data_IF_939395276398
#
_entry.id   IF_939395276398
#
_cell.length_a   1.000
_cell.length_b   1.000
_cell.length_c   1.000
_cell.angle_alpha   90.00
_cell.angle_beta   90.00
_cell.angle_gamma   90.00
#
_symmetry.space_group_name_H-M   'P 1'
#
loop_
_entity.id
_entity.type
_entity.pdbx_description
1 polymer ?
#
# COMPACT_ATOMS: atom_id res chain seq x y z
N UNK A 1 7.74 8.05 -13.60
CA UNK A 1 6.50 7.08 -12.61
C UNK A 1 6.83 5.54 -12.71
N UNK A 2 7.69 5.17 -11.92
CA UNK A 2 8.24 3.91 -11.85
C UNK A 2 6.88 2.64 -11.04
N UNK A 3 6.75 3.61 -9.71
CA UNK A 3 5.74 2.53 -8.89
C UNK A 3 4.16 2.30 -9.43
N UNK A 4 4.05 3.46 -10.34
CA UNK A 4 2.62 4.23 -10.59
C UNK A 4 1.98 3.17 -11.93
N UNK A 5 3.22 2.07 -12.94
CA UNK A 5 3.33 1.55 -13.53
C UNK A 5 2.33 0.23 -13.16
N UNK A 6 0.79 -0.32 -14.44
CA UNK A 6 0.15 -1.24 -13.86
C UNK A 6 -0.42 -1.97 -15.13
N UNK A 7 -0.69 -2.93 -15.24
CA UNK A 7 -1.36 -3.47 -16.43
C UNK A 7 0.23 -4.09 -17.29
N UNK A 8 1.28 -4.69 -16.53
CA UNK A 8 2.66 -4.91 -17.48
C UNK A 8 2.60 -6.01 -17.89
N UNK A 9 3.11 -6.51 -18.64
CA UNK A 9 3.50 -7.77 -19.56
C UNK A 9 4.46 -8.11 -18.06
N UNK A 10 5.05 -9.11 -18.08
CA UNK A 10 6.03 -9.81 -18.03
C UNK A 10 7.81 -9.12 -18.35
N UNK A 11 7.75 -9.49 -19.61
CA UNK A 11 9.07 -8.49 -20.74
C UNK A 11 9.03 -7.34 -20.03
N UNK A 12 8.19 -6.66 -19.92
CA UNK A 12 8.26 -5.44 -19.78
C UNK A 12 8.72 -4.89 -18.57
N UNK A 13 8.14 -5.75 -17.16
CA UNK A 13 8.58 -5.74 -16.30
C UNK A 13 9.67 -5.78 -16.12
N UNK A 14 10.57 -7.05 -16.77
CA UNK A 14 12.01 -7.04 -16.48
C UNK A 14 12.61 -6.09 -16.99
N UNK A 15 12.34 -5.07 -17.96
CA UNK A 15 13.05 -4.29 -18.33
C UNK A 15 13.40 -3.18 -17.66
N UNK A 16 12.11 -2.86 -16.37
CA UNK A 16 11.94 -1.72 -15.67
C UNK A 16 12.25 -2.17 -14.40
N UNK A 17 12.93 -2.90 -13.84
CA UNK A 17 13.36 -3.74 -12.50
C UNK A 17 14.88 -3.35 -12.30
N UNK A 18 15.18 -3.01 -13.26
CA UNK A 18 16.83 -2.71 -13.15
C UNK A 18 17.01 -1.30 -12.81
N UNK A 19 15.92 -0.31 -13.34
CA UNK A 19 16.15 1.02 -13.33
C UNK A 19 15.02 1.44 -11.85
N UNK A 20 14.51 0.48 -11.44
CA UNK A 20 13.72 0.51 -10.12
C UNK A 20 15.16 0.35 -8.73
N UNK A 21 16.10 -1.18 -8.87
CA UNK A 21 16.51 -0.62 -8.57
C UNK A 21 17.44 -0.14 -8.34
N UNK A 22 17.97 0.46 -9.11
CA UNK A 22 19.02 1.45 -9.11
C UNK A 22 18.07 2.81 -7.92
N UNK A 23 17.25 2.91 -8.45
CA UNK A 23 16.41 4.38 -7.80
C UNK A 23 16.40 3.62 -5.84
N UNK A 24 16.50 2.70 -6.11
CA UNK A 24 16.36 2.36 -4.41
C UNK A 24 17.53 2.45 -3.94
N UNK A 25 18.42 2.22 -4.72
CA UNK A 25 20.27 2.12 -4.18
C UNK A 25 20.41 3.81 -3.67
N UNK A 26 19.70 4.40 -4.87
CA UNK A 26 20.21 5.92 -4.32
C UNK A 26 19.39 6.62 -3.10
N UNK A 27 18.22 5.90 -3.04
CA UNK A 27 17.14 6.42 -1.74
C UNK A 27 18.53 6.04 -0.54
N UNK A 28 18.78 4.70 -0.64
CA UNK A 28 19.42 4.25 0.80
C UNK A 28 20.75 5.04 0.81
N UNK A 29 21.79 6.04 -0.08
CA UNK A 29 22.61 6.14 -0.12
C UNK A 29 22.45 7.91 -0.12
N UNK A 30 21.00 8.49 0.36
CA UNK A 30 20.65 10.01 0.38
C UNK A 30 21.29 10.11 1.92
N UNK A 31 21.86 11.66 2.02
CA UNK A 31 22.53 12.09 2.82
C UNK A 31 20.55 12.40 3.99
N UNK A 32 20.24 12.29 3.35
CA UNK A 32 18.72 12.48 4.23
C UNK A 32 18.35 11.32 4.84
N UNK A 33 18.19 10.99 6.11
CA UNK A 33 17.78 9.52 6.91
C UNK A 33 16.48 9.23 6.66
N UNK A 34 15.61 9.85 6.05
CA UNK A 34 14.11 9.93 6.17
C UNK A 34 14.50 9.02 4.58
N UNK A 35 15.13 9.60 3.52
CA UNK A 35 15.38 9.03 1.99
C UNK A 35 16.01 7.54 2.22
N UNK A 36 16.87 7.66 3.10
CA UNK A 36 17.60 6.63 3.46
C UNK A 36 16.93 5.08 4.56
N UNK A 37 15.83 5.43 4.61
CA UNK A 37 14.90 4.85 5.67
C UNK A 37 13.72 4.23 4.41
N UNK A 38 13.32 5.04 3.71
CA UNK A 38 12.13 4.84 2.78
C UNK A 38 12.76 3.67 1.70
N UNK A 39 14.28 4.02 1.28
CA UNK A 39 15.08 2.87 0.31
C UNK A 39 15.39 1.82 1.28
N UNK A 40 15.64 1.62 2.29
CA UNK A 40 15.39 0.14 3.31
C UNK A 40 13.98 -0.13 2.60
N UNK A 41 12.96 0.19 3.54
CA UNK A 41 11.99 -0.05 3.30
C UNK A 41 11.15 -0.47 1.72
N UNK A 42 11.46 0.45 0.73
CA UNK A 42 11.25 0.11 -0.37
C UNK A 42 12.01 -1.19 -1.23
N UNK A 43 13.05 -1.32 -0.49
CA UNK A 43 13.94 -3.02 -0.90
C UNK A 43 13.58 -4.13 -0.60
N UNK A 44 12.86 -3.66 0.95
CA UNK A 44 12.15 -4.75 2.00
C UNK A 44 10.76 -5.89 0.83
N UNK A 45 9.99 -4.06 0.31
CA UNK A 45 9.18 -4.96 -0.16
C UNK A 45 9.17 -4.68 -1.44
N UNK A 46 10.30 -4.91 -2.44
CA UNK A 46 10.66 -4.96 -4.02
C UNK A 46 9.60 -5.52 -4.32
N UNK A 47 9.40 -7.18 -3.91
CA UNK A 47 9.16 -8.06 -4.83
C UNK A 47 7.36 -7.79 -4.86
N UNK A 48 6.65 -7.50 -3.55
CA UNK A 48 5.68 -7.34 -3.78
C UNK A 48 5.43 -6.05 -4.72
N UNK A 49 6.15 -4.96 -4.80
CA UNK A 49 5.48 -3.52 -5.48
C UNK A 49 5.86 -4.21 -6.82
N UNK A 50 6.97 -4.85 -7.30
CA UNK A 50 6.74 -5.49 -8.81
C UNK A 50 5.73 -6.45 -9.32
N UNK A 51 5.52 -7.35 -8.58
CA UNK A 51 4.16 -8.03 -8.31
C UNK A 51 3.08 -7.38 -8.67
N UNK A 52 2.96 -5.80 -7.78
CA UNK A 52 1.76 -5.41 -8.21
C UNK A 52 1.61 -4.31 -10.09
N UNK A 53 2.76 -4.39 -10.49
CA UNK A 53 2.85 -4.03 -11.79
C UNK A 53 2.17 -5.28 -12.91
N UNK A 54 2.02 -5.72 -12.68
CA UNK A 54 0.99 -6.42 -13.50
C UNK A 54 -0.01 -6.70 -13.34
N UNK A 55 -0.67 -6.25 -12.11
CA UNK A 55 -2.11 -6.37 -11.93
C UNK A 55 -2.68 -4.66 -12.19
N UNK A 56 -4.04 -4.88 -12.24
CA UNK A 56 -5.32 -3.13 -12.53
C UNK A 56 -5.87 -3.06 -11.18
N UNK A 57 -5.62 -3.89 -9.79
CA UNK A 57 -6.26 -3.49 -8.76
C UNK A 57 -6.12 -2.30 -8.44
N UNK A 58 -6.85 -1.96 -7.28
CA UNK A 58 -7.06 -0.51 -6.72
C UNK A 58 -7.15 -0.94 -5.41
N UNK A 59 -6.29 -0.02 -4.09
CA UNK A 59 -7.02 -0.45 -2.91
C UNK A 59 -8.85 0.44 -2.48
N UNK A 60 -9.21 0.79 -3.47
CA UNK A 60 -10.16 1.77 -3.75
C UNK A 60 -11.65 0.89 -2.88
N UNK A 61 -11.55 -0.62 -2.84
CA UNK A 61 -12.34 -1.58 -1.99
C UNK A 61 -12.31 -1.25 -0.62
N UNK A 62 -10.96 -1.61 0.15
CA UNK A 62 -10.67 -1.63 0.73
C UNK A 62 -10.61 -0.20 1.91
N UNK A 63 -10.56 0.93 1.39
CA UNK A 63 -10.48 2.26 1.38
C UNK A 63 -12.04 2.93 1.60
N UNK A 64 -13.01 2.22 1.07
CA UNK A 64 -14.33 2.08 0.67
C UNK A 64 -15.18 1.26 2.29
N UNK A 65 -14.59 0.31 2.29
CA UNK A 65 -14.47 -0.32 3.86
C UNK A 65 -14.04 0.74 5.17
N UNK A 66 -12.61 0.97 4.97
CA UNK A 66 -11.85 1.78 6.15
C UNK A 66 -12.81 3.23 6.54
N UNK A 67 -13.57 4.22 4.84
CA UNK A 67 -14.41 4.75 5.54
C UNK A 67 -15.69 4.25 6.03
N UNK A 68 -16.27 3.43 5.64
CA UNK A 68 -17.57 2.89 6.21
C UNK A 68 -17.01 2.52 8.20
N UNK A 69 -16.21 1.86 8.05
CA UNK A 69 -15.20 1.61 9.42
C UNK A 69 -15.68 2.80 10.27
N UNK A 70 -14.85 4.34 9.88
CA UNK A 70 -14.70 5.13 10.29
C UNK A 70 -15.92 5.44 11.07
N UNK A 71 -16.94 6.35 9.88
CA UNK A 71 -18.58 6.47 9.88
C UNK A 71 -19.16 5.40 11.17
N UNK A 72 -19.07 4.39 11.33
CA UNK A 72 -19.70 3.93 12.19
C UNK A 72 -18.99 4.47 13.57
N UNK A 73 -17.78 4.41 13.86
CA UNK A 73 -16.93 5.04 15.06
C UNK A 73 -17.53 6.72 15.01
N UNK A 74 -17.60 7.06 14.24
CA UNK A 74 -17.96 8.61 14.74
C UNK A 74 -19.78 8.87 14.71
N UNK A 75 -20.61 8.07 14.18
CA UNK A 75 -21.91 7.92 14.79
C UNK A 75 -22.03 7.29 15.84
N UNK A 76 -21.14 6.30 16.42
CA UNK A 76 -21.33 5.64 18.15
C UNK A 76 -20.49 6.86 19.20
N UNK A 77 -19.75 8.11 18.37
CA UNK A 77 -18.92 8.87 19.40
C UNK A 77 -17.99 7.98 20.11
N UNK A 78 -17.25 7.22 19.36
CA UNK A 78 -16.25 6.02 19.68
C UNK A 78 -16.83 4.97 20.42
N UNK A 79 -16.10 3.75 20.35
CA UNK A 79 -16.29 2.41 20.79
C UNK A 79 -15.11 2.66 22.37
N UNK A 80 -15.59 2.09 23.64
CA UNK A 80 -14.87 1.90 24.15
C UNK A 80 -14.79 -0.03 24.77
N UNK A 81 -15.59 -0.78 24.07
CA UNK A 81 -15.14 -2.23 23.68
C UNK A 81 -14.87 -2.66 22.40
N UNK A 82 -13.94 -3.04 21.86
CA UNK A 82 -13.41 -3.55 20.54
C UNK A 82 -14.35 -4.52 20.33
N UNK A 83 -15.12 -5.48 20.63
CA UNK A 83 -16.12 -6.58 20.80
C UNK A 83 -17.16 -5.80 20.03
N UNK A 84 -17.66 -5.08 20.69
CA UNK A 84 -18.86 -4.01 20.09
C UNK A 84 -19.24 -3.54 19.07
N UNK A 85 -17.47 -2.77 18.52
CA UNK A 85 -17.17 -2.40 17.46
C UNK A 85 -17.24 -3.59 16.15
N UNK A 86 -16.29 -4.47 17.02
CA UNK A 86 -16.10 -5.53 15.18
C UNK A 86 -17.47 -5.97 14.81
N UNK A 87 -18.38 -6.45 16.12
CA UNK A 87 -19.90 -7.05 15.87
C UNK A 87 -20.57 -6.01 14.96
N UNK A 88 -20.45 -5.03 15.01
CA UNK A 88 -20.99 -3.23 14.50
C UNK A 88 -20.55 -3.39 12.79
N UNK A 89 -19.04 -3.68 12.65
CA UNK A 89 -18.38 -3.81 11.65
C UNK A 89 -19.09 -4.79 10.73
N UNK A 90 -18.72 -5.91 11.61
CA UNK A 90 -19.35 -7.51 10.66
C UNK A 90 -20.91 -7.16 9.92
N UNK A 91 -21.35 -6.37 10.61
CA UNK A 91 -23.08 -6.22 10.06
C UNK A 91 -23.36 -5.43 8.89
N UNK A 92 -22.66 -3.99 9.61
CA UNK A 92 -22.98 -2.87 8.81
C UNK A 92 -21.73 -2.75 7.25
N UNK A 93 -20.48 -3.91 7.25
CA UNK A 93 -19.31 -3.80 6.40
C UNK A 93 -19.57 -5.14 5.59
N UNK A 94 -20.66 -5.98 5.56
CA UNK A 94 -20.88 -6.91 4.47
C UNK A 94 -21.38 -6.23 3.32
#
# INVERSE_FOLDING_TARGET
>A
RVLMKKTMTAKRCQRIIPLFLKMIKELKQSPFHSLMTLGKTLYHWRDEVVRMWRFSKSNGITEGFHRKMKLIQRRAYGFKNFENYRLRVKVLCA
#
